data_IF_922723159751
#
_entry.id   IF_922723159751
#
_cell.length_a   1.000
_cell.length_b   1.000
_cell.length_c   1.000
_cell.angle_alpha   90.00
_cell.angle_beta   90.00
_cell.angle_gamma   90.00
#
_symmetry.space_group_name_H-M   'P 1'
#
loop_
_entity.id
_entity.type
_entity.pdbx_description
1 polymer ?
#
# COMPACT_ATOMS: atom_id res chain seq x y z
N UNK A 1 -8.07 50.18 59.94
CA UNK A 1 -8.60 50.26 58.41
C UNK A 1 -7.44 48.91 57.95
N UNK A 2 -8.33 48.01 57.56
CA UNK A 2 -7.53 46.84 57.28
C UNK A 2 -6.85 46.78 55.92
N UNK A 3 -5.85 46.31 55.61
CA UNK A 3 -4.79 45.77 54.52
C UNK A 3 -5.76 44.41 54.15
N UNK A 4 -6.13 44.59 53.23
CA UNK A 4 -6.21 42.83 52.11
C UNK A 4 -5.35 42.02 51.84
N UNK A 5 -5.54 40.65 52.12
CA UNK A 5 -4.73 39.51 52.35
C UNK A 5 -4.00 39.34 50.73
N UNK A 6 -2.73 39.14 50.98
CA UNK A 6 -1.99 38.44 49.51
C UNK A 6 -2.85 37.54 49.04
N UNK A 7 -2.65 37.49 47.72
CA UNK A 7 -3.87 36.23 46.95
C UNK A 7 -2.42 35.51 45.75
N UNK A 8 -2.75 34.23 46.26
CA UNK A 8 -1.79 33.42 46.52
C UNK A 8 -0.94 33.34 44.36
N UNK A 9 0.22 32.37 44.44
CA UNK A 9 0.98 32.66 43.85
C UNK A 9 0.03 31.82 42.86
N UNK A 10 -0.33 32.57 41.74
CA UNK A 10 -0.86 31.90 40.42
C UNK A 10 0.06 31.06 39.55
N UNK A 11 0.52 29.75 39.03
CA UNK A 11 1.18 29.11 38.47
C UNK A 11 1.04 30.15 37.18
N UNK A 12 2.58 30.16 36.67
CA UNK A 12 2.54 30.79 35.06
C UNK A 12 1.68 30.17 34.07
N UNK A 13 0.98 31.16 33.52
CA UNK A 13 -0.08 30.83 32.63
C UNK A 13 1.13 30.14 31.26
N UNK A 14 0.48 28.99 30.67
CA UNK A 14 1.75 28.30 29.58
C UNK A 14 2.22 29.18 28.82
N UNK A 15 3.06 29.61 28.25
CA UNK A 15 3.90 30.66 27.15
C UNK A 15 3.54 30.08 25.62
N UNK A 16 2.03 30.94 25.49
CA UNK A 16 1.62 29.68 24.15
C UNK A 16 2.77 30.90 23.06
N UNK A 17 4.12 30.52 22.91
CA UNK A 17 4.54 31.09 21.84
C UNK A 17 4.55 30.04 20.80
N UNK A 18 3.77 30.19 19.11
CA UNK A 18 2.98 29.67 18.88
C UNK A 18 3.38 28.35 17.93
N UNK A 19 4.59 27.67 18.46
CA UNK A 19 5.08 26.11 17.74
C UNK A 19 5.53 25.43 18.97
N UNK A 20 5.09 25.86 20.09
CA UNK A 20 5.32 24.96 21.75
C UNK A 20 4.15 24.92 22.52
N UNK A 21 3.54 23.60 22.71
CA UNK A 21 2.26 23.31 23.63
C UNK A 21 3.05 22.60 25.17
N UNK A 22 3.28 22.56 26.39
CA UNK A 22 3.56 21.59 27.38
C UNK A 22 5.43 21.59 27.05
N UNK A 23 6.25 22.37 26.32
CA UNK A 23 7.33 22.12 25.94
C UNK A 23 7.31 21.02 25.04
N UNK A 24 6.29 20.45 24.10
CA UNK A 24 6.27 19.81 22.91
C UNK A 24 6.66 20.81 21.69
N UNK A 25 7.83 21.37 20.39
CA UNK A 25 7.58 21.69 19.66
C UNK A 25 6.13 20.57 18.71
N UNK A 26 5.74 21.25 18.25
CA UNK A 26 4.99 20.89 16.85
C UNK A 26 5.81 20.19 16.20
N UNK A 27 6.82 21.25 15.53
CA UNK A 27 8.18 20.44 14.39
C UNK A 27 7.01 20.15 13.17
N UNK A 28 6.06 20.78 12.89
CA UNK A 28 4.77 20.82 11.47
C UNK A 28 5.85 21.97 10.74
N UNK A 29 5.49 20.98 8.97
CA UNK A 29 6.17 22.15 8.40
C UNK A 29 5.34 23.29 8.17
N UNK A 30 6.63 24.61 7.90
CA UNK A 30 6.50 26.02 7.90
C UNK A 30 4.85 26.12 6.82
N UNK A 31 4.66 25.17 6.11
CA UNK A 31 4.25 25.56 4.48
C UNK A 31 3.68 23.89 4.20
N UNK A 32 2.23 23.46 3.55
CA UNK A 32 1.72 21.84 3.41
C UNK A 32 1.68 22.01 1.71
N UNK A 33 2.02 23.10 1.02
CA UNK A 33 2.13 23.08 -0.17
C UNK A 33 3.03 21.48 -0.84
N UNK A 34 2.16 20.68 -1.15
CA UNK A 34 2.67 19.30 -1.71
C UNK A 34 2.60 18.37 -1.05
N UNK A 35 2.27 18.49 0.43
CA UNK A 35 2.13 17.24 1.21
C UNK A 35 1.36 15.96 0.40
N UNK A 36 1.85 14.81 0.36
CA UNK A 36 1.19 13.45 -0.59
C UNK A 36 0.70 12.99 0.83
N UNK A 37 -0.55 12.57 0.94
CA UNK A 37 -1.41 12.33 1.78
C UNK A 37 -1.55 11.25 2.75
N UNK A 38 -0.64 10.45 2.76
CA UNK A 38 0.23 9.59 3.88
C UNK A 38 0.95 10.46 4.94
N UNK A 39 1.72 11.49 4.71
CA UNK A 39 2.91 12.43 5.28
C UNK A 39 1.49 12.94 5.82
N UNK A 40 0.44 13.65 5.87
CA UNK A 40 -0.57 13.83 6.19
C UNK A 40 -0.89 13.09 7.47
N UNK A 41 -1.63 12.27 7.03
CA UNK A 41 -2.16 10.86 7.89
C UNK A 41 -1.02 10.93 9.26
N UNK A 42 0.73 10.40 8.91
CA UNK A 42 1.42 10.43 9.95
C UNK A 42 0.91 11.84 10.59
N UNK A 43 1.15 12.94 10.26
CA UNK A 43 1.49 14.12 11.06
C UNK A 43 -0.22 14.27 12.33
N UNK A 44 -1.26 13.90 11.15
CA UNK A 44 -2.14 14.33 12.32
C UNK A 44 -1.91 13.08 13.14
N UNK A 45 -1.85 11.87 13.17
CA UNK A 45 -1.61 10.64 14.13
C UNK A 45 -0.75 10.93 15.00
N UNK A 46 0.78 11.49 14.47
CA UNK A 46 1.68 12.34 15.73
C UNK A 46 1.15 13.39 16.02
N UNK A 47 0.31 14.25 15.69
CA UNK A 47 -0.27 15.49 17.01
C UNK A 47 -1.36 15.03 17.87
N UNK A 48 -1.80 13.84 17.36
CA UNK A 48 -2.99 13.27 18.39
C UNK A 48 -1.89 12.55 19.61
N UNK A 49 -0.77 11.46 19.12
CA UNK A 49 -0.17 11.20 20.37
C UNK A 49 0.58 12.09 21.02
N UNK A 50 0.94 13.54 20.57
CA UNK A 50 1.26 14.41 21.54
C UNK A 50 0.52 14.82 22.07
N UNK A 51 -0.75 15.51 22.04
CA UNK A 51 -1.80 15.41 22.18
C UNK A 51 -2.37 14.56 23.57
N UNK A 52 -2.06 13.30 23.71
CA UNK A 52 -1.99 12.40 24.30
C UNK A 52 -1.50 12.11 25.72
N UNK A 53 -0.18 12.57 25.24
CA UNK A 53 1.19 12.50 26.43
C UNK A 53 1.22 13.64 27.02
N UNK A 54 0.81 15.13 26.19
CA UNK A 54 0.77 16.31 26.97
C UNK A 54 -0.41 16.23 27.96
N UNK A 55 -1.27 15.31 28.16
CA UNK A 55 -2.24 15.80 29.18
C UNK A 55 -2.20 14.19 30.24
N UNK A 56 -1.30 13.63 29.72
CA UNK A 56 -0.40 13.04 31.07
C UNK A 56 0.02 13.61 32.28
N UNK A 57 -0.14 13.80 33.35
CA UNK A 57 0.42 14.32 34.51
C UNK A 57 1.10 13.31 35.21
N UNK A 58 2.40 13.07 34.66
CA UNK A 58 3.71 12.97 35.35
C UNK A 58 4.23 13.12 36.34
N UNK A 59 4.37 12.62 37.61
CA UNK A 59 4.76 12.98 38.83
C UNK A 59 5.79 12.55 39.28
N UNK A 60 6.27 11.17 38.66
CA UNK A 60 7.82 10.95 39.05
C UNK A 60 8.80 11.08 37.68
N UNK A 61 9.92 11.64 38.48
CA UNK A 61 11.01 11.83 37.63
C UNK A 61 11.60 10.61 36.81
N UNK A 62 11.06 9.86 37.13
CA UNK A 62 11.45 8.44 36.37
C UNK A 62 10.59 8.39 35.28
N UNK A 63 9.45 8.29 35.47
CA UNK A 63 8.52 8.55 34.40
C UNK A 63 8.47 9.74 33.49
N UNK A 64 9.23 10.47 33.80
CA UNK A 64 9.38 11.73 32.80
C UNK A 64 10.44 11.64 32.01
N UNK A 65 11.50 10.98 32.73
CA UNK A 65 12.91 10.26 31.43
C UNK A 65 12.52 9.57 30.63
N UNK A 66 12.02 8.22 31.12
CA UNK A 66 11.48 7.33 30.69
C UNK A 66 10.64 7.38 29.70
N UNK A 67 10.12 8.73 29.84
CA UNK A 67 9.05 8.97 28.48
C UNK A 67 9.87 10.28 27.53
N UNK A 68 10.74 11.23 28.23
CA UNK A 68 11.81 11.94 27.41
C UNK A 68 12.98 11.17 26.45
N UNK A 69 13.45 9.83 26.91
CA UNK A 69 14.11 9.05 26.13
C UNK A 69 13.48 7.93 25.19
N UNK A 70 12.16 7.63 25.52
CA UNK A 70 11.58 6.25 24.95
C UNK A 70 10.72 7.20 23.62
N UNK A 71 9.97 7.76 24.13
CA UNK A 71 8.90 8.58 23.23
C UNK A 71 9.09 9.63 22.05
N UNK A 72 9.43 10.50 22.91
CA UNK A 72 10.22 11.95 22.54
C UNK A 72 10.51 11.81 21.06
N UNK A 73 11.61 10.74 21.13
CA UNK A 73 12.92 10.23 20.45
C UNK A 73 12.07 9.66 19.26
N UNK A 74 11.15 8.90 19.49
CA UNK A 74 10.37 8.24 18.20
C UNK A 74 9.21 9.01 17.47
N UNK A 75 9.00 10.20 18.43
CA UNK A 75 7.78 11.27 17.43
C UNK A 75 8.71 11.97 17.26
N UNK A 76 9.83 12.43 17.26
CA UNK A 76 10.99 13.52 16.37
C UNK A 76 11.67 12.20 15.37
N UNK A 77 12.09 11.02 15.11
CA UNK A 77 11.96 10.08 14.20
C UNK A 77 11.14 10.06 13.25
N UNK A 78 10.10 9.97 13.72
CA UNK A 78 8.54 9.98 12.53
C UNK A 78 8.51 11.00 12.03
N UNK A 79 8.66 12.32 12.76
CA UNK A 79 8.80 13.46 12.16
C UNK A 79 9.56 13.98 11.26
N UNK A 80 10.76 13.28 11.27
CA UNK A 80 11.44 13.20 10.62
C UNK A 80 11.51 12.72 9.48
N UNK A 81 11.18 11.64 9.36
CA UNK A 81 11.28 10.72 8.26
C UNK A 81 9.68 10.95 7.64
N UNK A 82 8.63 11.54 7.88
CA UNK A 82 7.59 11.91 7.45
C UNK A 82 8.20 13.42 6.35
N UNK A 83 9.28 14.11 6.91
CA UNK A 83 9.42 15.71 6.00
C UNK A 83 10.62 15.56 4.71
N UNK A 84 10.68 14.18 5.32
CA UNK A 84 12.37 13.47 3.96
C UNK A 84 12.11 13.83 2.63
N UNK A 85 12.89 14.20 2.29
CA UNK A 85 12.66 14.70 0.44
C UNK A 85 12.75 12.92 -0.12
N UNK A 86 12.10 12.10 0.00
CA UNK A 86 12.53 10.71 -1.14
C UNK A 86 12.75 11.41 -2.91
N UNK A 87 13.67 11.04 -2.86
CA UNK A 87 14.04 10.71 -4.38
C UNK A 87 13.39 9.27 -4.87
N UNK A 88 12.92 9.36 -6.23
CA UNK A 88 12.79 7.67 -6.91
C UNK A 88 13.14 6.12 -6.76
N UNK A 89 14.71 6.56 -6.06
CA UNK A 89 15.19 4.99 -5.59
C UNK A 89 14.51 5.04 -3.98
N UNK A 90 14.89 6.04 -3.10
CA UNK A 90 13.87 6.04 -2.19
C UNK A 90 12.77 5.37 -2.34
N UNK A 91 11.85 6.25 -2.68
CA UNK A 91 10.24 5.96 -2.91
C UNK A 91 9.96 4.69 -3.14
N UNK A 92 10.81 3.91 -4.24
CA UNK A 92 10.81 2.72 -4.74
C UNK A 92 10.79 1.42 -3.75
N UNK A 93 11.42 2.30 -2.56
CA UNK A 93 11.92 0.88 -1.32
C UNK A 93 10.83 1.38 -0.03
N UNK A 94 10.33 2.74 -0.02
CA UNK A 94 9.42 3.09 0.70
C UNK A 94 9.88 3.19 1.95
N UNK A 95 11.13 3.36 2.57
CA UNK A 95 11.75 3.21 3.99
C UNK A 95 11.39 4.23 5.02
N UNK A 96 11.12 5.29 4.23
CA UNK A 96 10.46 6.65 4.78
C UNK A 96 9.00 6.80 5.63
N UNK A 97 8.25 6.21 4.97
CA UNK A 97 6.95 5.84 5.01
C UNK A 97 6.60 4.85 6.32
N UNK A 98 7.43 3.67 5.83
CA UNK A 98 7.46 2.45 6.83
C UNK A 98 7.90 2.84 8.19
N UNK A 99 9.07 3.84 8.49
CA UNK A 99 9.98 3.90 9.57
C UNK A 99 9.05 5.14 9.99
N UNK A 100 8.28 6.23 9.75
CA UNK A 100 7.25 6.97 10.19
C UNK A 100 6.31 6.23 11.03
N UNK A 101 5.43 5.02 10.49
CA UNK A 101 4.57 4.26 11.07
C UNK A 101 4.90 3.89 11.91
N UNK A 102 6.22 2.59 11.88
CA UNK A 102 6.73 1.97 13.01
C UNK A 102 6.86 2.38 14.20
N UNK A 103 7.37 4.16 13.83
CA UNK A 103 7.60 4.86 15.47
C UNK A 103 6.36 5.28 15.89
N UNK A 104 5.44 5.40 15.17
CA UNK A 104 4.19 6.04 15.81
C UNK A 104 3.51 4.99 16.51
N UNK A 105 3.70 3.41 15.78
CA UNK A 105 3.28 2.09 16.28
C UNK A 105 3.80 1.90 17.79
N UNK A 106 4.91 2.35 17.80
CA UNK A 106 6.15 1.86 18.83
C UNK A 106 5.48 2.66 20.16
N UNK A 107 5.53 4.06 19.45
CA UNK A 107 4.97 5.33 20.92
C UNK A 107 3.39 4.93 21.41
N UNK A 108 2.58 4.52 20.45
CA UNK A 108 1.06 3.95 21.31
C UNK A 108 1.11 2.67 22.12
N UNK A 109 2.05 1.74 21.67
CA UNK A 109 2.56 0.57 22.24
C UNK A 109 3.29 0.92 23.85
N UNK A 110 4.07 2.23 24.02
CA UNK A 110 5.06 2.66 24.95
C UNK A 110 3.73 3.63 26.25
N UNK A 111 3.08 4.19 24.91
CA UNK A 111 2.26 5.03 25.76
C UNK A 111 1.47 4.38 27.06
N UNK A 112 0.99 3.39 26.73
CA UNK A 112 0.32 2.22 27.52
C UNK A 112 0.55 2.21 29.07
N UNK A 113 2.12 2.29 29.09
CA UNK A 113 2.71 1.92 30.61
C UNK A 113 2.63 3.41 30.94
N UNK A 114 2.07 4.61 30.58
CA UNK A 114 2.11 5.53 31.36
C UNK A 114 0.86 6.31 31.25
N UNK A 115 -0.20 5.39 30.77
CA UNK A 115 -1.60 6.31 30.93
C UNK A 115 -1.92 5.67 32.33
N UNK A 116 -3.00 6.69 32.67
CA UNK A 116 -3.55 6.72 34.62
C UNK A 116 -4.42 5.63 34.03
N UNK A 117 -4.89 4.55 35.59
CA UNK A 117 -5.61 3.22 35.29
C UNK A 117 -6.89 3.82 34.78
N UNK A 118 -7.58 5.00 35.12
CA UNK A 118 -8.87 5.04 34.47
C UNK A 118 -9.04 5.18 33.05
N UNK A 119 -8.18 5.57 32.19
CA UNK A 119 -7.83 5.33 30.99
C UNK A 119 -7.80 4.25 30.28
N UNK A 120 -7.40 3.52 30.90
CA UNK A 120 -7.11 1.86 30.29
C UNK A 120 -8.17 1.52 29.98
N UNK A 121 -9.79 1.58 30.46
CA UNK A 121 -10.62 0.58 29.63
C UNK A 121 -10.95 1.23 28.27
N UNK A 122 -11.20 2.59 28.28
CA UNK A 122 -11.43 3.43 27.07
C UNK A 122 -10.45 3.06 26.12
N UNK A 123 -8.72 2.63 26.53
CA UNK A 123 -8.06 2.33 25.21
C UNK A 123 -7.71 1.32 25.00
N UNK A 124 -8.37 0.06 25.45
CA UNK A 124 -8.28 -0.95 25.63
C UNK A 124 -9.72 -1.63 24.72
N UNK A 125 -10.74 -0.28 24.57
CA UNK A 125 -11.66 -0.47 23.57
C UNK A 125 -11.55 0.10 22.37
N UNK A 126 -10.36 0.44 22.75
CA UNK A 126 -9.72 1.43 21.27
C UNK A 126 -8.97 0.01 20.30
N UNK A 127 -8.15 -0.36 21.43
CA UNK A 127 -7.20 -1.46 20.67
C UNK A 127 -7.97 -2.94 20.05
N UNK A 128 -9.26 -2.77 20.69
CA UNK A 128 -9.99 -3.99 19.88
C UNK A 128 -10.62 -3.76 18.62
N UNK A 129 -11.08 -2.20 18.48
CA UNK A 129 -11.50 -1.87 17.15
C UNK A 129 -10.80 -1.85 16.31
N UNK A 130 -9.44 -1.17 17.09
CA UNK A 130 -8.39 -1.34 15.66
C UNK A 130 -7.57 -2.88 15.13
N UNK A 131 -7.92 -3.52 16.14
CA UNK A 131 -7.43 -5.18 16.48
C UNK A 131 -8.64 -5.86 15.49
N UNK A 132 -9.91 -5.42 15.27
CA UNK A 132 -11.13 -5.97 14.36
C UNK A 132 -10.88 -6.18 13.27
N UNK A 133 -10.36 -5.11 12.67
CA UNK A 133 -10.00 -4.74 11.27
C UNK A 133 -8.85 -5.58 11.16
N UNK A 134 -7.64 -6.03 11.66
CA UNK A 134 -6.26 -6.53 11.24
C UNK A 134 -6.09 -7.48 12.10
N UNK A 135 -6.67 -8.38 12.68
CA UNK A 135 -6.44 -9.96 13.12
C UNK A 135 -8.02 -10.65 13.06
N UNK A 136 -7.58 -11.59 12.86
CA UNK A 136 -8.30 -12.56 12.31
C UNK A 136 -9.48 -13.15 14.01
N UNK A 137 -10.79 -13.41 13.62
CA UNK A 137 -11.59 -13.09 14.51
C UNK A 137 -11.63 -14.10 15.54
N UNK A 138 -10.85 -15.02 15.21
CA UNK A 138 -10.07 -16.65 16.12
C UNK A 138 -8.99 -15.83 17.58
N UNK A 139 -8.23 -14.70 17.08
CA UNK A 139 -7.11 -14.33 17.92
C UNK A 139 -7.27 -14.31 19.28
N UNK A 140 -6.74 -15.47 19.91
CA UNK A 140 -6.94 -15.82 21.40
C UNK A 140 -6.55 -14.35 22.28
N UNK A 141 -5.62 -13.53 21.50
CA UNK A 141 -5.04 -12.42 22.57
C UNK A 141 -6.32 -11.36 22.58
N UNK A 142 -7.31 -10.97 21.18
CA UNK A 142 -8.52 -10.36 20.90
C UNK A 142 -9.68 -10.56 22.13
N UNK A 143 -9.65 -12.10 22.42
CA UNK A 143 -10.69 -12.46 23.20
C UNK A 143 -10.05 -12.88 24.60
N UNK A 144 -9.16 -12.88 24.83
CA UNK A 144 -8.70 -12.69 26.11
C UNK A 144 -8.96 -10.76 26.88
N UNK A 145 -8.46 -9.97 25.89
CA UNK A 145 -9.01 -8.41 26.15
C UNK A 145 -10.31 -8.38 26.32
N UNK A 146 -10.51 -8.47 25.20
CA UNK A 146 -12.08 -8.44 25.47
C UNK A 146 -12.77 -9.27 26.87
N UNK A 147 -12.21 -10.37 27.26
CA UNK A 147 -13.10 -11.22 28.35
C UNK A 147 -12.76 -10.20 30.02
N UNK A 148 -11.16 -9.39 29.72
CA UNK A 148 -11.05 -8.92 30.67
C UNK A 148 -12.10 -7.32 30.93
N UNK A 149 -12.35 -7.03 29.50
CA UNK A 149 -13.51 -5.72 29.58
C UNK A 149 -15.13 -6.09 29.82
N UNK A 150 -15.24 -7.35 29.79
CA UNK A 150 -16.18 -7.67 30.19
C UNK A 150 -16.78 -8.19 31.59
N UNK A 151 -15.45 -7.87 32.29
CA UNK A 151 -15.73 -8.17 33.85
C UNK A 151 -15.00 -6.84 34.46
N UNK A 152 -15.92 -5.81 34.87
CA UNK A 152 -15.63 -4.13 34.91
C UNK A 152 -15.18 -4.45 36.83
N UNK A 153 -15.63 -5.87 37.53
CA UNK A 153 -15.39 -6.05 38.69
C UNK A 153 -14.15 -6.27 39.10
N UNK A 154 -13.49 -6.75 38.01
CA UNK A 154 -12.11 -7.54 38.02
C UNK A 154 -10.80 -6.68 37.27
N UNK A 155 -10.68 -5.30 36.74
CA UNK A 155 -10.02 -4.69 36.20
C UNK A 155 -8.86 -4.67 36.64
N UNK A 156 -7.85 -5.36 36.66
CA UNK A 156 -6.17 -5.28 37.40
C UNK A 156 -5.50 -4.38 36.25
N UNK A 157 -5.00 -3.17 36.59
CA UNK A 157 -4.24 -2.48 35.49
C UNK A 157 -3.31 -3.08 35.32
N UNK A 158 -2.30 -3.87 36.45
CA UNK A 158 -1.33 -5.16 35.91
C UNK A 158 -1.59 -6.01 35.20
N UNK A 159 -2.59 -6.32 34.52
CA UNK A 159 -3.21 -7.78 33.77
C UNK A 159 -3.65 -6.96 32.51
N UNK A 160 -4.34 -5.63 32.50
CA UNK A 160 -5.14 -5.00 31.61
C UNK A 160 -3.74 -4.27 30.80
N UNK A 161 -2.79 -3.27 31.22
CA UNK A 161 -1.86 -2.68 30.38
C UNK A 161 -1.23 -3.99 29.29
N UNK A 162 -0.60 -5.18 29.72
CA UNK A 162 0.26 -6.01 29.10
C UNK A 162 -0.81 -6.22 28.10
N UNK A 163 -2.15 -6.48 27.98
CA UNK A 163 -3.22 -7.38 27.11
C UNK A 163 -3.45 -6.21 26.17
N UNK A 164 -3.48 -5.18 26.41
CA UNK A 164 -3.50 -3.93 25.55
C UNK A 164 -2.67 -4.01 24.56
N UNK A 165 -1.17 -3.83 25.25
CA UNK A 165 0.38 -3.65 24.77
C UNK A 165 0.31 -5.50 23.52
N UNK A 166 -0.24 -6.19 24.22
CA UNK A 166 0.02 -7.28 23.11
C UNK A 166 -0.48 -7.58 22.03
N UNK A 167 -2.01 -6.90 22.22
CA UNK A 167 -3.37 -6.49 20.77
C UNK A 167 -2.41 -5.93 20.17
N UNK A 168 -2.56 -4.65 20.66
CA UNK A 168 -1.65 -3.87 19.28
C UNK A 168 -0.78 -3.92 19.12
N UNK A 169 0.57 -4.27 19.16
CA UNK A 169 1.16 -4.68 18.87
C UNK A 169 0.87 -5.75 17.82
N UNK A 170 -0.01 -7.03 17.92
CA UNK A 170 0.00 -7.92 17.11
C UNK A 170 -0.88 -7.31 15.53
N UNK A 171 -1.46 -6.38 15.85
CA UNK A 171 -2.61 -5.75 15.31
C UNK A 171 -1.44 -4.70 14.26
N UNK A 172 -0.54 -3.74 14.89
CA UNK A 172 0.41 -3.28 14.19
C UNK A 172 1.39 -3.55 13.34
N UNK A 173 1.89 -4.92 13.61
CA UNK A 173 2.74 -5.86 12.89
C UNK A 173 1.70 -6.64 11.87
N UNK A 174 0.50 -6.81 11.55
CA UNK A 174 -0.66 -7.01 10.72
C UNK A 174 -0.43 -6.25 9.53
N UNK A 175 -0.59 -5.12 9.95
CA UNK A 175 -1.09 -3.80 9.45
C UNK A 175 -0.15 -3.13 8.39
N UNK A 176 1.49 -3.46 9.56
CA UNK A 176 2.43 -3.05 8.61
C UNK A 176 2.95 -3.76 7.16
N UNK A 177 2.45 -5.83 7.87
CA UNK A 177 3.29 -6.79 7.06
C UNK A 177 1.62 -6.27 5.72
N UNK A 178 0.78 -6.22 6.25
CA UNK A 178 -0.49 -5.62 4.97
C UNK A 178 0.40 -4.69 3.81
N UNK A 179 0.66 -3.57 4.61
CA UNK A 179 1.67 -2.05 3.81
C UNK A 179 2.43 -2.50 2.79
N UNK A 180 3.25 -3.48 3.48
CA UNK A 180 4.61 -4.24 2.98
C UNK A 180 4.18 -5.11 1.58
N UNK A 181 3.32 -5.60 1.90
CA UNK A 181 2.72 -6.81 0.82
C UNK A 181 2.51 -5.99 -0.33
N UNK A 182 0.84 -4.82 -0.10
CA UNK A 182 0.64 -4.06 -1.04
C UNK A 182 2.14 -3.60 -1.85
N UNK A 183 3.03 -2.91 -1.32
CA UNK A 183 4.21 -2.42 -1.90
C UNK A 183 5.15 -3.50 -2.64
N UNK A 184 5.28 -4.48 -2.25
CA UNK A 184 6.07 -5.53 -3.54
C UNK A 184 5.15 -5.77 -4.54
N UNK A 185 3.67 -5.90 -4.50
CA UNK A 185 3.16 -6.45 -5.77
C UNK A 185 2.94 -4.96 -6.68
N UNK A 186 2.95 -3.91 -5.88
CA UNK A 186 3.10 -2.20 -6.78
C UNK A 186 4.55 -2.64 -7.28
N UNK A 187 5.57 -2.86 -7.11
CA UNK A 187 7.05 -3.03 -7.40
C UNK A 187 7.38 -3.72 -8.14
N UNK A 188 6.39 -5.32 -8.31
CA UNK A 188 6.72 -6.41 -8.85
C UNK A 188 5.56 -5.98 -10.26
N UNK A 189 4.44 -5.32 -10.30
CA UNK A 189 3.65 -4.54 -11.41
C UNK A 189 4.47 -3.37 -12.31
N UNK A 190 5.12 -2.53 -11.48
CA UNK A 190 6.24 -1.47 -12.03
C UNK A 190 7.11 -2.07 -12.89
N UNK A 191 7.55 -3.28 -12.50
CA UNK A 191 8.61 -3.71 -12.74
C UNK A 191 7.93 -4.44 -14.22
N UNK A 192 7.10 -5.63 -14.06
CA UNK A 192 6.22 -6.01 -15.23
C UNK A 192 5.73 -4.85 -16.69
N UNK A 193 5.32 -3.75 -15.88
CA UNK A 193 5.11 -2.97 -16.72
C UNK A 193 6.34 -2.07 -17.58
N UNK A 194 7.29 -2.18 -17.19
CA UNK A 194 8.67 -1.54 -17.07
C UNK A 194 9.26 -2.40 -18.82
N UNK A 195 9.29 -3.80 -17.61
CA UNK A 195 9.60 -4.70 -18.90
C UNK A 195 8.87 -5.22 -20.32
N UNK A 196 7.73 -5.06 -20.06
CA UNK A 196 6.42 -4.40 -21.90
C UNK A 196 6.92 -3.47 -22.13
N UNK A 197 6.93 -2.49 -21.43
CA UNK A 197 7.44 -0.94 -22.45
C UNK A 197 8.67 -1.39 -22.87
N UNK A 198 9.78 -2.08 -22.37
CA UNK A 198 10.92 -1.99 -23.00
C UNK A 198 11.09 -3.10 -24.16
N UNK A 199 10.23 -4.47 -23.95
CA UNK A 199 9.72 -5.13 -25.48
C UNK A 199 8.82 -4.69 -26.20
N UNK A 200 7.99 -3.73 -26.18
CA UNK A 200 7.25 -2.62 -27.21
C UNK A 200 8.47 -2.13 -27.83
N UNK A 201 9.34 -1.47 -26.86
CA UNK A 201 10.02 -0.26 -27.93
C UNK A 201 10.99 -0.68 -28.59
N UNK A 202 11.44 -2.16 -28.23
CA UNK A 202 12.51 -3.30 -28.78
C UNK A 202 12.09 -3.76 -29.86
N UNK A 203 10.72 -3.78 -30.21
CA UNK A 203 10.17 -4.63 -31.33
C UNK A 203 9.84 -3.29 -32.46
N UNK A 204 9.60 -2.42 -31.56
CA UNK A 204 9.90 -1.59 -32.59
C UNK A 204 11.12 -1.10 -33.19
N UNK A 205 11.94 -1.09 -32.09
CA UNK A 205 13.51 0.05 -32.60
C UNK A 205 13.57 -0.91 -33.31
N UNK A 206 13.75 -2.94 -33.92
CA UNK A 206 14.11 -4.08 -34.06
C UNK A 206 13.47 -3.55 -36.04
N UNK A 207 11.99 -3.13 -35.76
CA UNK A 207 11.24 -3.26 -37.21
C UNK A 207 11.78 -1.93 -37.61
N UNK A 208 12.51 -0.84 -37.11
CA UNK A 208 13.04 0.29 -37.68
C UNK A 208 14.47 -0.39 -38.29
N UNK A 209 14.99 -0.90 -37.69
CA UNK A 209 16.53 -1.57 -37.90
C UNK A 209 16.50 -2.53 -39.65
N UNK A 210 15.58 -3.15 -39.09
CA UNK A 210 15.33 -4.22 -40.24
C UNK A 210 14.31 -3.97 -41.14
N UNK A 211 14.16 -2.70 -42.07
CA UNK A 211 13.76 -1.82 -42.97
C UNK A 211 13.07 -3.08 -44.16
N UNK A 212 13.63 -4.36 -44.11
CA UNK A 212 13.70 -5.34 -45.16
C UNK A 212 12.74 -6.20 -44.89
N UNK A 213 12.63 -6.54 -43.43
CA UNK A 213 11.60 -7.69 -43.15
C UNK A 213 10.39 -6.81 -42.25
N UNK A 214 9.53 -7.45 -42.65
CA UNK A 214 8.60 -6.77 -42.43
C UNK A 214 7.72 -7.92 -40.94
N UNK A 215 7.41 -7.41 -39.90
CA UNK A 215 7.17 -8.14 -38.96
C UNK A 215 5.40 -9.21 -39.13
N UNK A 216 4.72 -7.87 -39.22
CA UNK A 216 3.65 -7.96 -39.98
C UNK A 216 3.49 -7.90 -41.51
N UNK A 217 2.11 -8.91 -41.69
CA UNK A 217 1.88 -7.86 -43.70
C UNK A 217 1.24 -7.07 -43.38
N UNK A 218 1.51 -6.21 -44.53
CA UNK A 218 1.17 -4.45 -44.92
C UNK A 218 -0.04 -5.13 -45.64
N UNK A 219 -1.16 -3.92 -44.89
CA UNK A 219 -2.63 -4.13 -46.03
C UNK A 219 -2.21 -4.02 -47.33
N UNK A 220 -3.22 -4.21 -48.30
CA UNK A 220 -2.68 -4.15 -49.79
C UNK A 220 -3.17 -2.81 -50.18
N UNK A 221 -3.93 -1.83 -49.66
CA UNK A 221 -4.82 -0.94 -50.39
C UNK A 221 -4.85 0.76 -49.84
N UNK A 222 -3.75 1.09 -48.98
CA UNK A 222 -3.69 2.05 -48.18
C UNK A 222 -2.33 2.77 -47.13
N UNK A 223 -1.23 1.59 -46.78
CA UNK A 223 -0.49 2.51 -46.36
C UNK A 223 1.15 1.97 -46.79
N UNK A 224 0.84 3.27 -47.32
CA UNK A 224 1.92 3.46 -48.13
C UNK A 224 3.29 3.74 -47.39
N UNK A 225 2.97 4.52 -46.00
CA UNK A 225 4.09 4.77 -45.43
C UNK A 225 5.38 3.50 -44.38
N UNK A 226 6.13 4.23 -43.54
CA UNK A 226 7.43 3.00 -43.27
C UNK A 226 6.73 1.59 -42.11
N UNK A 227 7.83 0.63 -42.77
CA UNK A 227 6.68 -0.14 -41.86
C UNK A 227 6.57 -0.36 -40.20
N UNK A 228 7.50 0.43 -39.48
CA UNK A 228 7.81 0.89 -37.97
C UNK A 228 6.40 1.98 -37.32
N UNK A 229 5.59 2.90 -39.01
CA UNK A 229 4.64 3.90 -38.46
C UNK A 229 3.30 2.35 -38.43
N UNK A 230 3.42 1.99 -39.23
CA UNK A 230 2.08 0.42 -39.17
C UNK A 230 1.98 0.03 -38.07
N UNK A 231 3.34 -0.90 -37.45
CA UNK A 231 3.42 -1.27 -36.26
C UNK A 231 3.26 -0.40 -35.31
N UNK A 232 3.76 0.70 -35.34
CA UNK A 232 3.32 1.96 -33.87
C UNK A 232 1.56 1.65 -33.80
N UNK A 233 1.24 2.18 -35.18
CA UNK A 233 -0.38 2.21 -35.24
C UNK A 233 -1.23 1.30 -34.67
N UNK A 234 -1.05 0.16 -34.81
CA UNK A 234 -1.02 -1.64 -34.17
C UNK A 234 -1.12 -1.76 -32.77
N UNK A 235 0.24 -1.35 -32.60
CA UNK A 235 0.37 -1.44 -31.00
C UNK A 235 -0.39 0.03 -30.40
N UNK A 236 -0.88 0.83 -31.25
CA UNK A 236 -1.41 1.71 -30.78
C UNK A 236 -3.11 1.35 -30.27
N UNK A 237 -3.73 0.86 -31.20
CA UNK A 237 -5.22 0.35 -31.27
C UNK A 237 -5.26 -1.02 -30.62
N UNK A 238 -4.14 -1.94 -30.20
CA UNK A 238 -3.75 -2.50 -29.03
C UNK A 238 -3.46 -2.20 -27.94
N UNK A 239 -3.24 -1.00 -27.19
CA UNK A 239 -3.52 -0.26 -26.14
C UNK A 239 -5.10 -0.12 -26.07
N UNK A 240 -5.74 0.40 -26.98
CA UNK A 240 -7.13 1.14 -26.96
C UNK A 240 -7.56 -0.14 -26.43
N UNK A 241 -8.17 -1.03 -26.94
CA UNK A 241 -8.23 -2.61 -26.67
C UNK A 241 -8.38 -2.70 -25.35
N UNK A 242 -6.90 -2.21 -24.91
CA UNK A 242 -6.68 -2.73 -23.76
C UNK A 242 -7.13 -1.86 -22.67
N UNK A 243 -7.29 -1.04 -23.13
CA UNK A 243 -7.90 0.57 -21.83
C UNK A 243 -9.00 0.00 -21.79
N UNK A 244 -10.38 -0.60 -22.73
CA UNK A 244 -11.27 -0.83 -22.49
C UNK A 244 -12.02 -1.64 -21.50
N UNK A 245 -10.47 -3.01 -21.34
CA UNK A 245 -10.50 -3.16 -20.23
C UNK A 245 -10.08 -3.39 -18.70
N UNK A 246 -9.60 -2.14 -18.88
CA UNK A 246 -9.07 -1.43 -17.47
C UNK A 246 -9.78 -0.61 -16.82
N UNK A 247 -10.55 -0.53 -17.43
CA UNK A 247 -11.68 1.13 -16.80
C UNK A 247 -12.65 -0.14 -15.86
N UNK A 248 -12.85 -0.92 -15.87
CA UNK A 248 -14.00 -1.51 -14.84
C UNK A 248 -13.28 -2.01 -13.43
N UNK A 249 -11.70 -2.29 -13.89
CA UNK A 249 -10.79 -2.89 -12.75
C UNK A 249 -10.44 -1.52 -12.02
N UNK A 250 -10.78 -0.20 -12.71
CA UNK A 250 -10.24 0.85 -11.69
C UNK A 250 -11.53 1.58 -11.23
N UNK A 251 -12.83 0.75 -11.38
CA UNK A 251 -14.05 1.82 -10.83
C UNK A 251 -14.67 0.98 -9.63
N UNK A 252 -13.75 0.46 -9.62
CA UNK A 252 -14.10 -1.04 -8.01
C UNK A 252 -13.05 -0.80 -6.80
N UNK A 253 -12.43 0.32 -7.10
CA UNK A 253 -11.28 0.51 -6.07
C UNK A 253 -11.89 0.78 -4.93
N UNK A 254 -11.93 0.36 -3.74
CA UNK A 254 -12.62 0.77 -2.20
C UNK A 254 -12.30 1.95 -2.33
N UNK A 255 -12.56 3.38 -1.82
CA UNK A 255 -12.22 4.47 -1.29
C UNK A 255 -11.29 4.59 0.09
N UNK A 256 -10.61 3.08 0.75
CA UNK A 256 -10.08 3.12 1.49
C UNK A 256 -8.67 3.65 1.50
N UNK A 257 -8.26 4.09 2.26
CA UNK A 257 -6.94 5.06 2.33
C UNK A 257 -5.65 3.92 2.05
N UNK A 258 -5.37 2.86 1.32
CA UNK A 258 -4.14 2.37 0.97
C UNK A 258 -3.50 3.26 0.24
N UNK A 259 -2.04 3.67 0.60
CA UNK A 259 -1.15 4.55 -0.19
C UNK A 259 -0.36 3.90 -1.30
N UNK A 260 -0.91 2.86 -1.82
CA UNK A 260 -0.16 1.88 -2.76
C UNK A 260 -1.24 1.73 -3.97
N UNK A 261 -2.47 2.21 -3.99
CA UNK A 261 -3.11 2.25 -5.03
C UNK A 261 -3.59 1.21 -6.08
N UNK A 262 -3.15 -0.08 -5.98
CA UNK A 262 -2.91 -1.10 -6.63
C UNK A 262 -3.38 -1.54 -8.01
N UNK A 263 -4.94 -1.06 -8.00
CA UNK A 263 -5.54 -1.58 -9.44
C UNK A 263 -5.27 -0.46 -10.54
N UNK A 264 -4.67 0.94 -9.87
CA UNK A 264 -4.33 1.93 -10.81
C UNK A 264 -3.07 1.66 -11.75
N UNK A 265 -2.41 0.26 -10.98
CA UNK A 265 -1.02 0.13 -11.42
C UNK A 265 -1.41 -1.30 -12.27
N UNK A 266 -2.19 -2.08 -11.67
CA UNK A 266 -2.73 -3.50 -12.63
C UNK A 266 -3.29 -2.78 -14.18
N UNK A 267 -4.07 -1.31 -14.21
CA UNK A 267 -4.45 -1.05 -14.93
C UNK A 267 -3.32 -0.36 -16.36
N UNK A 268 -2.60 0.02 -15.83
CA UNK A 268 -1.07 0.69 -15.97
C UNK A 268 -0.28 -0.47 -17.00
N UNK A 269 -0.49 -1.42 -16.61
CA UNK A 269 0.35 -3.20 -16.63
C UNK A 269 -0.39 -3.45 -18.17
N UNK A 270 -2.01 -3.62 -17.67
CA UNK A 270 -2.71 -4.02 -18.76
C UNK A 270 -2.50 -2.98 -20.41
N UNK A 271 -2.87 -1.69 -19.68
CA UNK A 271 -2.33 -1.05 -20.75
C UNK A 271 -1.11 -1.08 -21.90
N UNK A 272 -0.28 -1.42 -21.38
CA UNK A 272 1.36 -1.65 -22.07
C UNK A 272 1.09 -2.83 -22.47
N UNK A 273 0.59 -4.02 -21.51
CA UNK A 273 0.41 -5.09 -22.50
C UNK A 273 -0.19 -5.16 -23.57
N UNK A 274 -1.01 -4.55 -23.67
CA UNK A 274 -1.98 -4.42 -25.10
C UNK A 274 -1.12 -4.63 -26.06
N UNK A 275 -0.51 -3.57 -26.20
CA UNK A 275 0.39 -3.68 -27.76
C UNK A 275 0.74 -5.21 -28.13
N UNK A 276 1.87 -5.53 -27.09
CA UNK A 276 2.08 -6.63 -27.31
C UNK A 276 1.60 -7.95 -27.80
N UNK A 277 0.01 -8.12 -27.17
CA UNK A 277 -0.60 -9.23 -27.18
C UNK A 277 -1.69 -8.88 -28.53
N UNK A 278 -1.47 -7.53 -28.94
CA UNK A 278 -2.23 -7.10 -30.05
C UNK A 278 -0.79 -7.72 -31.41
N UNK A 279 0.30 -7.29 -31.30
CA UNK A 279 1.33 -8.20 -32.33
C UNK A 279 1.54 -9.16 -32.54
N UNK A 280 1.35 -10.17 -31.07
CA UNK A 280 1.50 -11.38 -31.63
C UNK A 280 0.11 -12.45 -31.80
N UNK A 281 -1.54 -11.04 -31.59
CA UNK A 281 -2.73 -11.99 -32.17
C UNK A 281 -2.85 -11.92 -33.78
N UNK A 282 -1.79 -11.04 -34.28
CA UNK A 282 -1.67 -10.73 -35.40
C UNK A 282 -0.85 -11.69 -36.36
N UNK A 283 0.45 -11.83 -35.45
CA UNK A 283 1.72 -12.82 -35.94
C UNK A 283 0.39 -14.19 -36.22
N UNK A 284 -0.18 -14.75 -35.19
CA UNK A 284 -0.49 -15.89 -35.42
C UNK A 284 -1.73 -15.97 -36.13
N UNK A 285 -2.75 -15.25 -37.03
CA UNK A 285 -3.48 -14.80 -37.93
C UNK A 285 -2.49 -14.68 -39.36
N UNK A 286 -1.38 -14.34 -39.24
CA UNK A 286 -0.32 -14.31 -40.78
C UNK A 286 0.26 -15.56 -40.66
N UNK A 287 0.50 -16.04 -39.75
CA UNK A 287 1.03 -17.31 -39.83
C UNK A 287 0.08 -18.59 -40.63
N UNK A 288 -0.99 -17.99 -40.70
CA UNK A 288 -2.46 -18.91 -40.80
C UNK A 288 -2.66 -20.65 -39.90
N UNK A 289 -2.17 -20.06 -38.39
CA UNK A 289 -2.02 -21.16 -37.53
C UNK A 289 -3.59 -21.64 -37.40
N UNK A 290 -4.34 -20.63 -37.18
CA UNK A 290 -5.69 -20.62 -36.73
C UNK A 290 -6.73 -20.64 -37.72
N UNK A 291 -6.26 -20.65 -39.20
CA UNK A 291 -7.32 -21.25 -40.60
C UNK A 291 -8.26 -19.85 -40.32
N UNK A 292 -8.35 -18.78 -39.08
CA UNK A 292 -9.54 -17.88 -39.24
C UNK A 292 -9.05 -16.75 -40.15
N UNK A 293 -9.31 -16.67 -41.28
CA UNK A 293 -9.18 -15.36 -42.46
C UNK A 293 -8.78 -14.32 -41.51
N UNK A 294 -7.79 -13.56 -42.49
CA UNK A 294 -6.74 -12.74 -41.72
C UNK A 294 -7.74 -11.31 -42.56
N UNK A 295 -7.59 -9.84 -42.16
CA UNK A 295 -8.19 -9.06 -43.32
C UNK A 295 -6.56 -8.38 -43.76
N UNK A 296 -6.76 -8.14 -45.43
CA UNK A 296 -6.36 -7.29 -45.80
C UNK A 296 -6.21 -5.98 -45.57
N UNK A 297 -6.95 -5.68 -44.89
CA UNK A 297 -7.35 -4.10 -45.22
C UNK A 297 -6.96 -3.50 -43.76
N UNK A 298 -6.72 -2.29 -43.84
CA UNK A 298 -6.10 -1.44 -42.66
C UNK A 298 -6.52 -0.96 -41.47
N UNK A 299 -8.15 -0.99 -41.52
CA UNK A 299 -9.58 -1.01 -40.49
C UNK A 299 -9.57 -2.39 -40.17
N UNK A 300 -9.78 -2.93 -40.65
CA UNK A 300 -9.43 -4.19 -40.28
C UNK A 300 -8.64 -5.00 -39.16
N UNK A 301 -7.21 -4.75 -39.68
CA UNK A 301 -6.12 -4.94 -38.63
C UNK A 301 -5.93 -4.01 -37.59
N UNK A 302 -6.30 -2.92 -37.85
CA UNK A 302 -6.81 -2.17 -36.00
C UNK A 302 -7.76 -2.54 -35.30
N UNK A 303 -9.17 -3.08 -35.79
CA UNK A 303 -10.03 -3.56 -35.37
C UNK A 303 -10.13 -4.94 -34.64
N UNK A 304 -8.92 -5.79 -35.13
CA UNK A 304 -8.37 -7.11 -35.16
C UNK A 304 -7.42 -6.93 -33.97
N UNK A 305 -6.64 -5.91 -34.08
CA UNK A 305 -5.13 -5.44 -32.96
C UNK A 305 -5.87 -4.67 -31.65
N UNK A 306 -7.34 -4.22 -31.78
CA UNK A 306 -7.90 -3.86 -30.90
C UNK A 306 -8.93 -4.95 -30.14
N UNK A 307 -9.05 -5.97 -30.61
CA UNK A 307 -9.82 -7.27 -29.92
C UNK A 307 -8.47 -8.09 -29.63
N UNK A 308 -7.86 -8.43 -30.20
CA UNK A 308 -6.33 -8.36 -29.32
C UNK A 308 -6.04 -8.24 -28.12
N UNK A 309 -5.87 -6.88 -28.36
CA UNK A 309 -5.52 -6.18 -26.88
C UNK A 309 -6.59 -6.14 -25.96
N UNK A 310 -7.52 -6.68 -25.91
CA UNK A 310 -8.73 -6.57 -25.24
C UNK A 310 -9.05 -8.00 -24.30
N UNK A 311 -8.65 -9.07 -25.39
CA UNK A 311 -8.31 -9.93 -25.33
C UNK A 311 -7.07 -10.50 -24.61
N UNK A 312 -6.35 -9.86 -23.94
CA UNK A 312 -5.58 -10.42 -23.45
C UNK A 312 -5.89 -10.82 -22.21
N UNK A 313 -7.05 -10.93 -21.39
CA UNK A 313 -7.14 -11.62 -20.20
C UNK A 313 -7.92 -12.96 -20.13
N UNK A 314 -7.73 -13.34 -21.44
CA UNK A 314 -8.35 -14.71 -21.85
C UNK A 314 -6.76 -15.44 -21.77
N UNK A 315 -5.61 -14.68 -22.36
CA UNK A 315 -4.67 -15.61 -22.64
C UNK A 315 -3.93 -15.65 -20.96
N UNK A 316 -4.02 -14.97 -20.32
CA UNK A 316 -3.27 -14.67 -18.73
C UNK A 316 -4.32 -15.45 -17.51
N UNK A 317 -5.24 -15.34 -18.07
CA UNK A 317 -6.25 -16.86 -17.38
C UNK A 317 -5.53 -17.71 -17.54
N UNK A 318 -6.12 -18.26 -18.31
CA UNK A 318 -5.18 -19.42 -19.36
C UNK A 318 -3.92 -20.29 -18.60
N UNK A 319 -2.53 -19.25 -19.07
CA UNK A 319 -1.59 -19.32 -18.26
C UNK A 319 -1.70 -19.58 -16.65
N UNK A 320 -2.49 -18.93 -16.00
CA UNK A 320 -2.57 -18.54 -14.56
C UNK A 320 -3.13 -20.32 -13.86
N UNK A 321 -4.27 -20.22 -14.65
CA UNK A 321 -4.58 -21.88 -14.48
C UNK A 321 -3.64 -23.22 -14.88
N UNK A 322 -3.41 -22.91 -15.39
CA UNK A 322 -1.66 -24.06 -16.13
C UNK A 322 -0.75 -24.10 -15.39
N UNK A 323 -0.40 -22.74 -14.86
CA UNK A 323 0.77 -22.73 -13.97
C UNK A 323 0.30 -23.05 -12.39
N UNK A 324 -0.98 -23.12 -11.85
CA UNK A 324 -1.53 -23.00 -10.96
C UNK A 324 -1.66 -25.15 -10.75
N UNK A 325 -2.16 -25.72 -11.48
CA UNK A 325 -2.24 -26.81 -12.17
C UNK A 325 -0.81 -27.59 -11.78
N UNK A 326 -0.09 -27.12 -12.40
CA UNK A 326 1.24 -27.73 -12.47
C UNK A 326 1.75 -27.40 -11.00
N UNK A 327 1.68 -26.56 -10.30
CA UNK A 327 2.00 -26.16 -8.94
C UNK A 327 1.60 -27.27 -8.03
N UNK A 328 0.24 -27.48 -7.89
CA UNK A 328 -0.77 -28.14 -7.39
C UNK A 328 -0.32 -29.62 -7.67
N UNK A 329 -0.07 -29.90 -9.13
CA UNK A 329 0.82 -31.35 -9.29
C UNK A 329 2.01 -31.29 -8.42
N UNK A 330 2.81 -30.59 -8.39
CA UNK A 330 4.14 -31.01 -7.42
C UNK A 330 4.21 -30.90 -5.85
N UNK A 331 2.67 -30.22 -5.65
CA UNK A 331 2.36 -30.36 -4.09
C UNK A 331 1.00 -31.35 -3.40
N UNK A 332 1.01 -32.31 -4.48
CA UNK A 332 -0.03 -33.24 -4.03
C UNK A 332 0.62 -34.56 -3.05
N UNK A 333 -0.64 -35.52 -3.07
CA UNK A 333 -0.24 -36.00 -1.14
C UNK A 333 0.58 -36.72 -1.15
N UNK A 334 1.56 -36.38 -0.17
CA UNK A 334 2.34 -37.56 0.43
C UNK A 334 2.65 -37.15 1.80
N UNK A 335 1.86 -37.42 2.89
CA UNK A 335 2.00 -37.42 4.11
C UNK A 335 0.41 -37.03 4.76
N UNK A 336 -0.52 -38.46 5.08
CA UNK A 336 -1.77 -38.44 6.24
C UNK A 336 -2.30 -40.13 5.33
N UNK A 337 -1.53 -41.06 5.58
CA UNK A 337 -1.98 -42.76 5.80
C UNK A 337 -1.06 -43.27 6.32
N UNK A 338 -0.63 -43.35 7.27
CA UNK A 338 -0.20 -44.04 8.40
C UNK A 338 -0.30 -44.14 10.01
N UNK A 339 -1.75 -43.97 9.96
CA UNK A 339 -2.10 -43.85 11.41
C UNK A 339 -3.70 -44.49 11.50
N UNK A 340 -4.10 -45.49 11.38
CA UNK A 340 -4.83 -45.99 12.15
C UNK A 340 -5.56 -47.80 11.95
N UNK A 341 -4.74 -48.90 12.04
CA UNK A 341 -4.69 -50.12 12.31
C UNK A 341 -4.20 -51.02 12.87
N UNK A 342 -4.45 -51.51 13.99
CA UNK A 342 -3.49 -52.29 14.88
C UNK A 342 -4.16 -51.85 16.07
#
# INVERSE_FOLDING_TARGET
>A
MSTPPNAGSTSPAPDVRGDTWNGFESGLPKSWKSASPWRQTIQRRRIMLLDDLARLELKDPSEQEQRAFLINGLLSDANTASQTKVGIRKWWWGNEIERAWARLHEVEERTIDLLPDTELAARASEALGYASVHLDADDTRQQHLQALLADPSHINAADLRPSIVAVLRTAHENSDRSNQEARYLRNRLILASGACLFFAALTLLTQRLFRNNHFLTLPDDTFKDSPWQYLFLVMFFGSVGALFTAIPAMSKVPLDHSPFNLPLQQGLLKLVLGPLVAVVGLLILDADVLHVGSSNTLIGTLLLATVFGAGQHAVTRYVDQRASEILTAETGPGKSSFANKG
#
